data_IF_034378180006
#
_entry.id   IF_034378180006
#
_cell.length_a   1.000
_cell.length_b   1.000
_cell.length_c   1.000
_cell.angle_alpha   90.00
_cell.angle_beta   90.00
_cell.angle_gamma   90.00
#
_symmetry.space_group_name_H-M   'P 1'
#
loop_
_entity.id
_entity.type
_entity.pdbx_description
1 polymer ?
#
# COMPACT_ATOMS: atom_id res chain seq x y z
N UNK A 1 7.68 43.74 -9.33
CA UNK A 1 8.02 42.53 -8.96
C UNK A 1 6.60 41.39 -9.08
N UNK A 2 6.92 41.17 -10.15
CA UNK A 2 6.07 40.20 -11.29
C UNK A 2 6.08 38.36 -10.04
N UNK A 3 4.35 38.36 -9.47
CA UNK A 3 3.90 37.28 -8.49
C UNK A 3 3.81 35.69 -9.74
N UNK A 4 4.44 35.48 -9.79
CA UNK A 4 4.74 33.71 -10.97
C UNK A 4 4.06 33.09 -10.03
N UNK A 5 2.99 33.65 -9.09
CA UNK A 5 1.95 32.27 -8.91
C UNK A 5 1.15 31.02 -9.89
N UNK A 6 2.23 30.39 -9.87
CA UNK A 6 2.18 29.61 -10.14
C UNK A 6 1.19 28.50 -9.03
N UNK A 7 -0.03 28.16 -8.78
CA UNK A 7 -0.99 27.81 -8.32
C UNK A 7 -0.65 26.02 -9.06
N UNK A 8 -0.73 25.31 -7.86
CA UNK A 8 -0.59 23.63 -8.55
C UNK A 8 -2.01 23.53 -9.10
N UNK A 9 -2.11 23.62 -10.71
CA UNK A 9 -3.41 23.77 -11.15
C UNK A 9 -3.96 22.57 -11.05
N UNK A 10 -5.27 22.52 -10.86
CA UNK A 10 -5.95 21.16 -10.40
C UNK A 10 -5.99 20.10 -11.74
N UNK A 11 -5.55 18.89 -11.15
CA UNK A 11 -5.01 18.30 -12.24
C UNK A 11 -6.34 17.84 -13.18
N UNK A 12 -5.89 18.17 -14.51
CA UNK A 12 -6.76 17.62 -15.55
C UNK A 12 -6.40 16.33 -16.24
N UNK A 13 -5.74 15.58 -15.67
CA UNK A 13 -5.63 13.94 -16.20
C UNK A 13 -5.85 13.10 -15.36
N UNK A 14 -7.25 12.16 -15.64
CA UNK A 14 -7.89 11.65 -14.99
C UNK A 14 -6.93 10.20 -14.38
N UNK A 15 -7.69 9.53 -13.97
CA UNK A 15 -6.91 7.99 -13.60
C UNK A 15 -6.46 6.95 -15.22
N UNK A 16 -5.40 7.33 -15.31
CA UNK A 16 -4.37 6.77 -16.38
C UNK A 16 -4.22 5.54 -15.67
N UNK A 17 -5.33 4.12 -16.82
CA UNK A 17 -4.93 2.81 -16.35
C UNK A 17 -3.87 2.06 -17.38
N UNK A 18 -2.65 1.99 -17.25
CA UNK A 18 -1.52 1.21 -17.69
C UNK A 18 -1.45 -0.45 -17.91
N UNK A 19 -1.22 -1.30 -19.20
CA UNK A 19 -0.48 -2.41 -18.88
C UNK A 19 0.83 -2.25 -18.80
N UNK A 20 1.82 -3.67 -18.16
CA UNK A 20 2.52 -4.11 -18.07
C UNK A 20 3.49 -3.39 -19.27
N UNK A 21 3.18 -3.71 -20.67
CA UNK A 21 3.96 -3.16 -21.12
C UNK A 21 4.26 -1.38 -21.44
N UNK A 22 2.91 -0.81 -21.09
CA UNK A 22 2.98 0.43 -20.90
C UNK A 22 3.79 1.09 -19.93
N UNK A 23 3.86 -0.14 -18.62
CA UNK A 23 4.56 0.57 -17.59
C UNK A 23 6.05 0.40 -18.19
N UNK A 24 6.09 -0.57 -18.43
CA UNK A 24 8.13 -0.44 -18.51
C UNK A 24 8.15 0.21 -19.80
N UNK A 25 7.91 0.64 -20.82
CA UNK A 25 7.53 1.73 -21.85
C UNK A 25 7.99 2.93 -21.16
N UNK A 26 6.96 3.81 -20.70
CA UNK A 26 7.19 4.72 -19.76
C UNK A 26 8.05 5.04 -18.65
N UNK A 27 8.75 4.07 -17.84
CA UNK A 27 9.95 3.80 -17.12
C UNK A 27 11.13 4.25 -18.14
N UNK A 28 11.54 3.29 -19.04
CA UNK A 28 12.25 3.44 -20.02
C UNK A 28 12.03 4.83 -20.74
N UNK A 29 11.34 5.25 -21.18
CA UNK A 29 11.35 6.78 -22.24
C UNK A 29 11.75 7.67 -21.03
N UNK A 30 11.22 7.99 -20.23
CA UNK A 30 11.51 9.02 -19.17
C UNK A 30 12.53 8.76 -18.37
N UNK A 31 13.22 7.46 -18.25
CA UNK A 31 14.73 7.20 -17.61
C UNK A 31 13.91 6.73 -16.41
N UNK A 32 13.38 6.66 -15.89
CA UNK A 32 12.89 6.62 -14.59
C UNK A 32 14.04 5.30 -13.60
N UNK A 33 14.79 5.92 -12.61
CA UNK A 33 15.72 4.51 -12.49
C UNK A 33 14.69 3.33 -11.74
N UNK A 34 14.02 3.60 -10.56
CA UNK A 34 13.07 2.91 -10.32
C UNK A 34 11.72 3.39 -9.65
N UNK A 35 10.64 2.26 -9.81
CA UNK A 35 9.49 2.34 -9.28
C UNK A 35 9.58 2.01 -7.65
N UNK A 36 8.42 2.44 -6.75
CA UNK A 36 8.55 1.59 -5.52
C UNK A 36 8.16 0.55 -5.66
N UNK A 37 9.11 -0.23 -4.85
CA UNK A 37 9.13 -1.48 -4.68
C UNK A 37 7.68 -2.14 -4.44
N UNK A 38 7.14 -1.89 -3.87
CA UNK A 38 5.74 -2.29 -3.39
C UNK A 38 4.69 -2.62 -5.08
N UNK A 39 5.00 -1.61 -5.84
CA UNK A 39 4.39 -1.78 -7.18
C UNK A 39 4.87 -2.77 -8.19
N UNK A 40 6.56 -3.72 -7.80
CA UNK A 40 6.66 -4.90 -8.24
C UNK A 40 6.84 -4.67 -10.01
N UNK A 41 6.85 -3.36 -10.11
CA UNK A 41 6.97 -2.95 -11.65
C UNK A 41 8.86 -3.44 -11.94
N UNK A 42 8.93 -4.89 -12.56
CA UNK A 42 9.97 -5.57 -13.65
C UNK A 42 10.00 -5.82 -15.04
N UNK A 43 11.30 -5.66 -15.29
CA UNK A 43 11.71 -5.71 -16.92
C UNK A 43 11.12 -7.02 -16.99
N UNK A 44 10.58 -7.11 -18.13
CA UNK A 44 9.78 -8.51 -18.52
C UNK A 44 10.31 -9.34 -19.81
N UNK A 45 11.20 -8.92 -20.18
CA UNK A 45 11.87 -9.49 -21.46
C UNK A 45 13.32 -9.90 -21.43
N UNK A 46 13.15 -11.21 -21.66
CA UNK A 46 14.87 -11.90 -22.02
C UNK A 46 15.40 -11.32 -23.33
N UNK A 47 15.14 -10.30 -24.09
CA UNK A 47 15.46 -9.88 -25.30
C UNK A 47 14.91 -8.82 -25.58
N UNK A 48 15.73 -8.10 -26.42
CA UNK A 48 15.40 -6.65 -26.79
C UNK A 48 14.70 -6.49 -27.99
N UNK A 49 14.58 -7.50 -28.83
CA UNK A 49 13.70 -7.79 -29.57
C UNK A 49 12.62 -8.11 -29.55
N UNK A 50 12.31 -8.72 -28.32
CA UNK A 50 10.91 -8.83 -27.84
C UNK A 50 10.48 -7.74 -27.16
N UNK A 51 11.12 -6.99 -26.50
CA UNK A 51 11.24 -5.64 -25.51
C UNK A 51 10.16 -4.76 -26.63
N UNK A 52 11.08 -4.53 -27.60
CA UNK A 52 11.39 -3.62 -28.89
C UNK A 52 9.79 -3.76 -29.10
N UNK A 53 9.62 -4.88 -29.48
CA UNK A 53 8.08 -5.25 -29.96
C UNK A 53 6.88 -5.08 -29.28
N UNK A 54 7.40 -5.35 -27.87
CA UNK A 54 6.18 -4.66 -26.91
C UNK A 54 6.05 -3.21 -26.93
N UNK A 55 7.26 -2.53 -26.59
CA UNK A 55 6.94 -0.92 -26.55
C UNK A 55 6.78 -0.23 -27.46
N UNK A 56 6.43 -0.84 -28.96
CA UNK A 56 6.35 -0.75 -30.15
C UNK A 56 4.63 -0.62 -29.99
N UNK A 57 3.83 -1.55 -29.40
CA UNK A 57 2.76 -1.87 -29.19
C UNK A 57 1.80 -0.74 -27.94
N UNK A 58 2.55 -0.24 -27.44
CA UNK A 58 2.16 0.37 -26.22
C UNK A 58 2.85 1.55 -26.27
N UNK A 59 3.51 2.34 -27.49
CA UNK A 59 2.96 3.38 -28.05
C UNK A 59 1.79 3.13 -28.59
N UNK A 60 1.59 2.97 -29.75
CA UNK A 60 0.37 2.49 -30.42
C UNK A 60 -0.62 3.18 -29.55
N UNK A 61 -0.91 2.15 -27.84
CA UNK A 61 -2.21 2.14 -27.53
C UNK A 61 -2.27 3.12 -26.49
N UNK A 62 -0.73 3.65 -26.49
CA UNK A 62 -0.61 5.07 -25.36
C UNK A 62 -1.17 6.28 -26.59
N UNK A 63 -0.79 6.36 -27.69
CA UNK A 63 -0.92 7.43 -28.30
C UNK A 63 -2.15 7.40 -28.95
N UNK A 64 -2.93 6.26 -28.94
CA UNK A 64 -4.66 6.31 -29.06
C UNK A 64 -5.44 6.73 -28.42
N UNK A 65 -5.09 6.90 -27.07
CA UNK A 65 -5.47 7.68 -25.99
C UNK A 65 -5.38 8.82 -25.44
N UNK A 66 -4.35 9.27 -26.39
CA UNK A 66 -3.78 10.63 -26.35
C UNK A 66 -2.75 10.80 -24.97
N UNK A 67 -1.90 10.13 -24.79
CA UNK A 67 -0.93 9.90 -23.70
C UNK A 67 0.31 10.31 -24.15
N UNK A 68 0.48 10.13 -25.51
CA UNK A 68 1.71 10.75 -26.43
C UNK A 68 2.00 12.17 -27.18
N UNK A 69 1.02 12.57 -27.06
CA UNK A 69 0.71 14.13 -27.54
C UNK A 69 2.17 14.33 -28.41
N UNK A 70 2.23 14.27 -29.63
CA UNK A 70 3.39 14.62 -30.69
C UNK A 70 4.23 13.83 -30.04
N UNK A 71 3.81 12.64 -29.85
CA UNK A 71 5.01 11.47 -29.49
C UNK A 71 6.07 11.57 -28.43
N UNK A 72 5.25 12.20 -27.28
CA UNK A 72 5.73 12.44 -26.26
C UNK A 72 5.20 12.25 -25.00
N UNK A 73 6.02 11.94 -24.00
CA UNK A 73 4.67 11.34 -22.49
C UNK A 73 3.80 12.55 -22.72
N UNK A 74 2.38 12.82 -21.97
CA UNK A 74 1.52 13.63 -21.26
C UNK A 74 2.22 14.19 -20.51
N UNK A 75 2.48 15.47 -20.18
CA UNK A 75 3.17 16.21 -19.17
C UNK A 75 2.58 15.46 -17.94
N UNK A 76 1.08 15.30 -17.43
CA UNK A 76 1.18 15.19 -15.90
C UNK A 76 0.98 13.66 -15.56
N UNK A 77 1.50 12.80 -16.53
CA UNK A 77 1.50 11.61 -16.43
C UNK A 77 2.86 11.76 -16.01
N UNK A 78 4.08 12.24 -16.60
CA UNK A 78 5.14 12.00 -16.53
C UNK A 78 5.73 12.52 -14.98
N UNK A 79 4.90 13.79 -15.03
CA UNK A 79 4.95 14.10 -13.55
C UNK A 79 4.58 13.22 -12.28
N UNK A 80 3.32 12.11 -12.58
CA UNK A 80 2.95 11.63 -11.57
C UNK A 80 4.08 9.99 -11.62
N UNK A 81 4.30 9.47 -12.80
CA UNK A 81 5.53 8.80 -12.78
C UNK A 81 6.87 9.77 -11.98
N UNK A 82 6.98 10.32 -12.05
CA UNK A 82 8.38 10.87 -11.37
C UNK A 82 8.39 11.00 -9.92
N UNK A 83 7.29 11.20 -9.69
CA UNK A 83 6.81 11.26 -8.13
C UNK A 83 6.89 9.78 -7.49
N UNK A 84 6.30 8.49 -8.22
CA UNK A 84 6.61 7.61 -7.85
C UNK A 84 8.00 7.15 -7.88
N UNK A 85 8.68 7.63 -8.80
CA UNK A 85 10.27 7.42 -8.84
C UNK A 85 11.04 7.86 -7.81
N UNK A 86 10.87 9.11 -7.18
CA UNK A 86 11.31 10.22 -6.36
C UNK A 86 10.74 10.65 -5.44
N UNK A 87 9.98 10.01 -4.69
CA UNK A 87 9.28 10.27 -3.65
C UNK A 87 9.74 10.76 -2.65
N UNK A 88 9.00 11.92 -1.38
CA UNK A 88 9.42 12.19 -0.68
C UNK A 88 9.66 11.30 0.40
N UNK A 89 8.56 10.34 0.61
CA UNK A 89 7.41 9.67 1.10
C UNK A 89 6.55 8.41 0.90
N UNK A 90 6.65 7.34 0.90
CA UNK A 90 5.35 6.55 0.57
C UNK A 90 4.61 5.84 2.01
N UNK A 91 3.42 5.74 1.30
CA UNK A 91 2.63 4.60 1.88
C UNK A 91 2.38 3.44 1.06
N UNK A 92 3.37 2.31 1.41
CA UNK A 92 3.27 0.94 0.48
C UNK A 92 1.95 0.25 1.06
N UNK A 93 1.40 -0.75 0.03
CA UNK A 93 0.30 -1.52 0.71
C UNK A 93 0.43 -2.85 0.38
N UNK A 94 0.53 -3.72 0.47
CA UNK A 94 0.27 -5.07 -0.14
C UNK A 94 -1.32 -5.90 0.32
N UNK A 95 -2.29 -6.24 -0.46
CA UNK A 95 -3.18 -6.88 0.07
C UNK A 95 -3.40 -7.99 -0.43
N UNK A 96 -3.33 -9.00 0.13
CA UNK A 96 -3.32 -10.28 -0.36
C UNK A 96 -5.26 -10.77 -0.15
N UNK A 97 -5.45 -11.78 -1.51
CA UNK A 97 -7.16 -12.58 -1.45
C UNK A 97 -6.81 -13.30 -2.03
N UNK A 98 -6.95 -14.77 -1.01
CA UNK A 98 -7.13 -16.07 -1.87
C UNK A 98 -6.10 -15.91 -2.45
N UNK A 99 -4.72 -16.00 -2.26
CA UNK A 99 -3.24 -15.95 -2.71
C UNK A 99 -2.98 -15.71 -3.86
N UNK A 100 -3.98 -14.66 -4.30
CA UNK A 100 -3.40 -13.23 -5.27
C UNK A 100 -3.91 -12.08 -4.38
N UNK A 101 -2.49 -11.23 -5.29
CA UNK A 101 -1.78 -10.22 -4.45
C UNK A 101 -1.99 -8.58 -5.22
N UNK A 102 -2.92 -7.77 -4.96
CA UNK A 102 -2.96 -6.41 -5.25
C UNK A 102 -1.80 -5.51 -4.68
N UNK A 103 -1.62 -4.66 -4.79
CA UNK A 103 -0.47 -3.40 -4.33
C UNK A 103 -0.86 -2.33 -4.55
N UNK A 104 -0.64 -1.43 -4.08
CA UNK A 104 -1.14 -0.08 -3.49
C UNK A 104 0.32 0.90 -3.34
N UNK A 105 1.00 2.28 -3.75
CA UNK A 105 1.40 2.99 -3.32
C UNK A 105 1.09 4.36 -3.51
N UNK A 106 0.92 5.06 -2.49
CA UNK A 106 0.47 6.25 -1.99
C UNK A 106 2.17 7.55 -2.18
N UNK A 107 2.17 8.19 -3.14
CA UNK A 107 3.76 8.79 -3.00
C UNK A 107 3.50 10.39 -2.86
N UNK A 108 4.22 10.73 -2.05
CA UNK A 108 3.97 12.19 -1.81
C UNK A 108 5.59 12.53 -2.28
N UNK A 109 5.62 13.61 -3.48
CA UNK A 109 6.23 14.43 -4.19
C UNK A 109 6.37 15.78 -3.59
N UNK A 110 7.02 16.69 -3.88
CA UNK A 110 7.55 18.43 -3.66
C UNK A 110 6.42 18.90 -3.72
N UNK A 111 4.98 18.94 -5.38
CA UNK A 111 3.92 19.39 -5.34
C UNK A 111 2.90 18.59 -5.85
N UNK A 112 2.61 17.36 -5.55
CA UNK A 112 1.64 16.24 -5.91
C UNK A 112 1.99 15.47 -4.98
N UNK A 113 0.67 14.56 -5.12
CA UNK A 113 0.67 13.42 -4.26
C UNK A 113 0.00 12.08 -5.25
N UNK A 114 0.54 11.32 -5.45
CA UNK A 114 0.53 9.99 -6.74
C UNK A 114 -0.19 8.98 -5.94
N UNK A 115 -1.11 8.75 -5.89
CA UNK A 115 -1.54 6.94 -6.02
C UNK A 115 -1.57 6.17 -6.97
N UNK A 116 -1.04 5.27 -7.26
CA UNK A 116 -0.31 3.93 -7.77
C UNK A 116 -1.33 2.85 -7.30
N UNK A 117 -2.30 2.30 -8.09
CA UNK A 117 -2.50 -0.16 -7.74
C UNK A 117 -2.42 -0.64 -9.03
N UNK A 118 -1.70 -1.86 -8.01
CA UNK A 118 -1.51 -2.98 -9.30
C UNK A 118 -2.28 -3.92 -8.61
N UNK A 119 -3.41 -4.51 -10.01
CA UNK A 119 -3.90 -5.69 -9.57
C UNK A 119 -3.92 -6.58 -10.87
N UNK A 120 -3.12 -7.86 -10.81
CA UNK A 120 -2.71 -8.62 -11.96
C UNK A 120 -1.92 -8.03 -13.01
N UNK A 121 -1.93 -8.20 -13.91
CA UNK A 121 -1.55 -7.44 -15.42
C UNK A 121 -1.66 -5.89 -15.54
N UNK A 122 -2.09 -4.72 -14.70
CA UNK A 122 -2.59 -4.00 -14.98
C UNK A 122 -2.35 -2.60 -13.89
N UNK A 123 -1.93 -1.31 -14.16
CA UNK A 123 -1.41 -0.60 -13.22
C UNK A 123 -2.74 0.69 -13.34
N UNK A 124 -2.58 1.23 -12.28
CA UNK A 124 -3.59 2.45 -11.94
C UNK A 124 -2.60 3.83 -11.67
N UNK A 125 -2.70 5.31 -12.29
CA UNK A 125 -1.72 6.27 -11.78
C UNK A 125 -3.03 7.15 -11.92
N UNK A 126 -2.95 7.88 -10.68
CA UNK A 126 -3.69 8.92 -10.54
C UNK A 126 -3.01 9.49 -9.32
N UNK A 127 -4.03 11.43 -9.64
CA UNK A 127 -3.67 11.70 -8.54
C UNK A 127 -4.41 11.96 -7.37
N UNK A 128 -3.60 11.54 -6.50
CA UNK A 128 -4.16 11.21 -4.70
C UNK A 128 -5.14 11.59 -4.29
N UNK A 129 -5.55 13.04 -4.57
CA UNK A 129 -6.50 14.17 -4.09
C UNK A 129 -6.31 14.87 -2.54
N UNK A 130 -7.24 15.94 -2.67
CA UNK A 130 -6.85 16.39 -0.90
C UNK A 130 -7.16 15.29 0.25
N UNK A 131 -8.19 13.89 0.08
CA UNK A 131 -7.51 12.93 1.15
C UNK A 131 -6.86 11.82 0.75
N UNK A 132 -6.00 11.64 1.08
CA UNK A 132 -5.10 10.71 0.97
C UNK A 132 -5.18 9.58 1.40
N UNK A 133 -6.36 9.28 2.18
CA UNK A 133 -6.32 8.15 2.89
C UNK A 133 -7.15 7.17 2.92
N UNK A 134 -8.51 8.35 2.30
CA UNK A 134 -9.02 7.30 1.53
C UNK A 134 -9.59 6.47 0.68
N UNK A 135 -9.08 7.04 -0.37
CA UNK A 135 -8.52 6.01 -1.65
C UNK A 135 -7.75 4.69 -1.07
N UNK A 136 -6.89 4.66 -0.19
CA UNK A 136 -6.23 3.54 0.70
C UNK A 136 -7.19 3.11 1.42
N UNK A 137 -7.77 2.86 2.51
CA UNK A 137 -9.39 2.65 3.10
C UNK A 137 -10.37 2.05 1.63
N UNK A 138 -10.79 2.59 1.07
CA UNK A 138 -11.54 2.39 -0.38
C UNK A 138 -11.07 0.95 -1.24
N UNK A 139 -9.95 0.98 -1.56
CA UNK A 139 -9.24 -0.13 -2.03
C UNK A 139 -9.34 -1.41 -1.36
N UNK A 140 -9.35 -1.04 0.20
CA UNK A 140 -9.47 -2.36 0.85
C UNK A 140 -10.99 -2.87 1.20
N UNK A 141 -12.15 -2.30 0.59
CA UNK A 141 -13.49 -2.13 0.85
C UNK A 141 -13.94 -1.94 1.79
N UNK A 142 -15.61 -2.55 1.76
CA UNK A 142 -16.00 -2.49 3.15
C UNK A 142 -16.36 -3.80 3.69
N UNK A 143 -15.98 -4.01 4.90
CA UNK A 143 -15.87 -5.34 5.40
C UNK A 143 -16.52 -4.73 7.21
N UNK A 144 -17.48 -5.42 7.71
CA UNK A 144 -17.92 -5.54 9.18
C UNK A 144 -16.81 -5.65 10.19
N UNK A 145 -16.46 -4.82 11.09
CA UNK A 145 -15.54 -4.75 12.07
C UNK A 145 -16.22 -6.16 13.24
N UNK A 146 -15.05 -6.83 13.05
CA UNK A 146 -15.21 -8.17 13.85
C UNK A 146 -15.77 -7.39 15.71
N UNK A 147 -16.25 -8.32 16.12
CA UNK A 147 -16.56 -7.83 17.65
C UNK A 147 -16.08 -8.94 18.59
N UNK A 148 -14.43 -8.19 19.04
CA UNK A 148 -13.77 -8.74 19.84
C UNK A 148 -13.47 -7.40 20.79
N UNK A 149 -13.17 -7.86 21.64
CA UNK A 149 -12.20 -7.09 22.54
C UNK A 149 -10.42 -6.52 22.50
N UNK A 150 -10.41 -4.94 22.41
CA UNK A 150 -8.70 -4.53 21.94
C UNK A 150 -7.45 -6.10 23.08
N UNK A 151 -7.00 -6.67 21.86
CA UNK A 151 -5.75 -6.97 22.17
C UNK A 151 -4.62 -6.49 22.23
N UNK A 152 -3.69 -6.64 23.37
CA UNK A 152 -2.49 -5.66 23.16
C UNK A 152 -1.67 -6.87 23.81
N UNK A 153 -0.41 -6.88 23.37
CA UNK A 153 0.40 -7.52 23.61
C UNK A 153 1.80 -7.34 23.02
N UNK A 154 3.27 -7.48 23.58
CA UNK A 154 4.35 -7.18 23.25
C UNK A 154 4.49 -8.24 21.68
N UNK A 155 5.20 -7.42 20.83
CA UNK A 155 4.97 -7.56 19.46
C UNK A 155 5.23 -9.50 19.01
N UNK A 156 6.80 -9.07 19.49
CA UNK A 156 7.67 -10.85 19.65
C UNK A 156 6.62 -11.80 20.35
N UNK A 157 5.75 -11.90 21.57
CA UNK A 157 5.04 -12.97 22.02
C UNK A 157 4.15 -12.92 21.71
N UNK A 158 3.31 -11.78 20.42
CA UNK A 158 2.49 -11.87 19.86
C UNK A 158 2.87 -13.16 18.57
N UNK A 159 3.88 -12.43 17.54
CA UNK A 159 4.19 -12.98 16.49
C UNK A 159 4.19 -14.86 17.10
N UNK A 160 5.05 -15.23 18.12
CA UNK A 160 5.31 -16.32 18.53
C UNK A 160 3.67 -16.94 18.94
N UNK A 161 2.90 -16.77 19.22
CA UNK A 161 1.42 -16.87 19.12
C UNK A 161 0.89 -17.03 17.83
N UNK A 162 1.18 -16.47 16.93
CA UNK A 162 0.54 -16.61 15.71
C UNK A 162 1.30 -17.99 14.58
N UNK A 163 2.75 -18.24 14.89
CA UNK A 163 3.57 -18.68 14.29
C UNK A 163 2.84 -20.09 14.85
N UNK A 164 3.52 -20.64 16.41
CA UNK A 164 2.80 -21.71 16.89
C UNK A 164 1.48 -21.78 16.57
N UNK A 165 0.27 -21.19 16.33
CA UNK A 165 -0.99 -21.04 16.41
C UNK A 165 -1.49 -21.96 14.95
N UNK A 166 -1.04 -22.90 14.86
CA UNK A 166 -0.85 -23.83 13.59
C UNK A 166 -2.68 -24.66 13.17
N UNK A 167 -3.31 -24.51 14.22
CA UNK A 167 -5.02 -23.98 14.44
C UNK A 167 -5.27 -23.31 15.39
N UNK A 168 -6.63 -22.79 15.06
CA UNK A 168 -7.37 -21.99 15.72
C UNK A 168 -7.46 -21.90 17.70
N UNK A 169 -7.31 -23.86 17.61
CA UNK A 169 -7.57 -23.40 18.82
C UNK A 169 -5.91 -23.61 19.89
N UNK A 170 -5.19 -23.62 18.93
CA UNK A 170 -3.33 -23.37 19.71
C UNK A 170 -3.48 -21.98 19.82
N UNK A 171 -3.97 -21.03 18.62
CA UNK A 171 -4.07 -19.50 18.77
C UNK A 171 -4.61 -19.41 20.16
N UNK A 172 -5.75 -19.85 20.15
CA UNK A 172 -7.13 -19.09 21.08
C UNK A 172 -6.13 -19.45 22.51
N UNK A 173 -5.20 -20.62 23.00
CA UNK A 173 -4.84 -20.78 24.03
C UNK A 173 -3.61 -19.90 24.53
N UNK A 174 -2.79 -20.02 22.95
CA UNK A 174 -1.67 -18.82 23.44
C UNK A 174 -2.32 -16.91 23.40
N UNK A 175 -3.50 -16.90 22.68
CA UNK A 175 -4.14 -15.73 23.14
C UNK A 175 -4.61 -15.52 24.51
N UNK A 176 -5.04 -16.14 25.41
CA UNK A 176 -5.30 -16.69 26.29
C UNK A 176 -3.95 -16.79 27.55
N UNK A 177 -2.87 -17.45 27.32
CA UNK A 177 -1.47 -17.01 27.84
C UNK A 177 -1.29 -15.57 28.09
N UNK A 178 -1.67 -14.43 26.65
CA UNK A 178 -0.94 -13.69 26.96
C UNK A 178 -2.05 -12.60 27.27
N UNK A 179 -2.95 -13.21 28.40
CA UNK A 179 -4.12 -12.79 28.67
C UNK A 179 -5.63 -11.90 28.39
N UNK A 180 -5.25 -12.28 27.35
CA UNK A 180 -6.78 -12.13 26.56
C UNK A 180 -8.15 -12.81 26.99
N UNK A 181 -9.12 -12.64 27.29
CA UNK A 181 -10.34 -13.44 27.46
C UNK A 181 -10.88 -14.65 27.01
N UNK A 182 -11.05 -15.62 27.33
CA UNK A 182 -11.12 -16.58 26.65
C UNK A 182 -12.22 -16.76 25.85
N UNK A 183 -13.38 -16.00 25.77
CA UNK A 183 -13.89 -15.70 24.83
C UNK A 183 -13.80 -14.64 23.79
N UNK A 184 -12.65 -13.88 23.64
CA UNK A 184 -11.99 -13.31 22.56
C UNK A 184 -10.82 -14.04 21.91
N UNK A 185 -10.12 -14.58 22.49
CA UNK A 185 -9.35 -16.10 22.05
C UNK A 185 -9.95 -16.73 21.10
N UNK A 186 -10.81 -17.66 21.70
CA UNK A 186 -11.87 -18.17 20.71
C UNK A 186 -12.26 -17.53 19.66
N UNK A 187 -12.65 -16.61 19.93
CA UNK A 187 -13.45 -15.82 18.55
C UNK A 187 -11.65 -15.53 17.32
N UNK A 188 -10.90 -14.86 18.06
CA UNK A 188 -10.20 -15.12 17.51
C UNK A 188 -9.09 -15.77 16.86
N UNK A 189 -8.76 -16.93 17.32
CA UNK A 189 -8.71 -18.20 17.10
C UNK A 189 -9.11 -18.88 15.59
N UNK A 190 -10.21 -18.57 16.24
CA UNK A 190 -11.48 -19.40 15.12
C UNK A 190 -11.25 -18.68 13.70
N UNK A 191 -11.64 -17.45 13.68
CA UNK A 191 -11.75 -16.08 12.87
C UNK A 191 -10.11 -16.13 11.84
N UNK A 192 -9.30 -16.18 12.78
CA UNK A 192 -7.78 -15.99 12.08
C UNK A 192 -7.05 -17.39 11.45
N UNK A 193 -7.22 -18.80 12.27
CA UNK A 193 -6.98 -20.34 11.55
C UNK A 193 -7.33 -20.49 9.79
N UNK A 194 -8.32 -19.73 9.42
CA UNK A 194 -8.88 -19.52 8.04
C UNK A 194 -8.93 -18.48 6.95
N UNK A 195 -8.19 -16.88 8.15
CA UNK A 195 -7.93 -16.16 7.06
C UNK A 195 -6.60 -16.02 6.22
N UNK A 196 -7.26 -16.22 4.23
CA UNK A 196 -6.28 -15.85 3.68
C UNK A 196 -6.48 -13.96 2.97
N UNK A 197 -7.69 -13.56 3.45
CA UNK A 197 -7.51 -11.92 2.90
C UNK A 197 -7.25 -10.78 3.99
N UNK A 198 -6.09 -10.38 3.99
CA UNK A 198 -4.93 -9.53 5.14
C UNK A 198 -4.34 -8.69 4.07
N UNK A 199 -4.10 -7.02 4.66
CA UNK A 199 -3.54 -6.27 3.84
C UNK A 199 -2.07 -5.78 5.45
N UNK A 200 -0.93 -5.94 4.18
CA UNK A 200 0.66 -5.08 5.05
C UNK A 200 0.73 -3.91 4.47
N UNK A 201 0.43 -2.74 5.84
CA UNK A 201 0.89 -1.11 5.33
C UNK A 201 1.62 -0.61 5.81
N UNK A 202 3.01 -0.45 4.76
CA UNK A 202 3.97 0.25 5.82
C UNK A 202 4.83 1.81 5.16
N UNK A 203 5.11 2.34 6.10
CA UNK A 203 5.52 3.70 5.30
C UNK A 203 6.77 3.59 5.25
N UNK A 204 7.34 4.19 4.38
CA UNK A 204 9.34 4.83 3.83
C UNK A 204 9.39 6.21 3.64
N UNK A 205 10.21 6.28 4.10
CA UNK A 205 10.57 7.80 3.76
C UNK A 205 12.43 7.58 2.80
N UNK A 206 11.96 8.81 2.19
CA UNK A 206 13.29 9.01 1.58
C UNK A 206 14.37 9.97 1.75
N UNK A 207 15.32 9.71 1.99
CA UNK A 207 16.29 10.49 2.35
C UNK A 207 17.93 10.03 3.21
N UNK A 208 18.93 10.91 2.71
CA UNK A 208 20.46 10.68 3.09
C UNK A 208 20.42 9.12 2.52
N UNK A 209 20.27 8.56 1.56
CA UNK A 209 20.64 7.55 0.84
C UNK A 209 19.96 6.10 1.59
N UNK A 210 18.94 6.50 2.58
CA UNK A 210 17.94 5.56 3.22
C UNK A 210 16.52 5.49 2.70
N UNK A 211 16.13 4.19 2.86
CA UNK A 211 14.99 3.74 1.90
C UNK A 211 13.93 2.43 3.32
N UNK A 212 14.38 2.84 4.43
CA UNK A 212 14.08 1.38 5.16
C UNK A 212 12.54 2.08 5.87
N UNK A 213 12.05 1.26 5.92
CA UNK A 213 10.69 1.13 6.31
C UNK A 213 10.45 1.78 7.90
N UNK A 214 9.95 2.91 8.40
CA UNK A 214 9.55 3.53 9.13
C UNK A 214 8.38 2.37 10.36
N UNK A 215 8.99 2.37 11.45
CA UNK A 215 8.35 1.69 12.62
C UNK A 215 6.63 1.97 12.46
N UNK A 216 6.38 1.05 12.92
CA UNK A 216 4.36 1.21 12.91
C UNK A 216 3.94 0.49 12.04
N UNK A 217 3.92 -0.32 11.25
CA UNK A 217 3.23 -1.17 10.19
C UNK A 217 1.66 -1.30 10.66
N UNK A 218 0.72 -0.94 9.74
CA UNK A 218 -0.52 -1.13 9.97
C UNK A 218 -1.04 -2.42 9.28
N UNK A 219 -1.25 -3.53 9.77
CA UNK A 219 -2.40 -5.08 9.53
C UNK A 219 -3.80 -4.71 9.00
N UNK A 220 -4.46 -5.35 8.44
CA UNK A 220 -5.47 -5.06 8.38
C UNK A 220 -5.83 -6.85 7.80
N UNK A 221 -7.06 -7.78 8.38
CA UNK A 221 -7.17 -8.74 8.27
C UNK A 221 -8.55 -8.88 8.15
N UNK A 222 -9.31 -9.66 6.98
CA UNK A 222 -10.77 -9.71 6.85
C UNK A 222 -10.60 -11.09 6.78
N UNK A 223 -10.95 -11.33 8.23
CA UNK A 223 -11.94 -12.74 8.37
C UNK A 223 -13.51 -13.02 8.08
N UNK A 224 -13.62 -14.14 8.38
CA UNK A 224 -15.32 -14.64 8.42
C UNK A 224 -15.88 -14.05 9.62
N UNK A 225 -15.38 -13.55 10.93
CA UNK A 225 -15.83 -12.93 11.58
C UNK A 225 -16.23 -11.30 11.92
N UNK A 226 -14.96 -10.81 10.82
CA UNK A 226 -15.31 -9.58 9.95
C UNK A 226 -13.54 -8.89 10.37
N UNK A 227 -13.49 -7.66 9.84
CA UNK A 227 -12.18 -7.05 10.23
C UNK A 227 -11.70 -6.69 11.16
N UNK A 228 -10.42 -6.68 11.34
CA UNK A 228 -9.80 -6.47 12.70
C UNK A 228 -8.16 -5.77 11.51
N UNK A 229 -8.29 -4.72 12.67
CA UNK A 229 -6.90 -3.52 12.17
C UNK A 229 -6.10 -3.80 13.39
N UNK A 230 -5.00 -4.01 13.05
CA UNK A 230 -3.35 -4.16 13.39
C UNK A 230 -3.03 -3.04 13.43
N UNK A 231 -2.16 -2.90 14.68
CA UNK A 231 -1.34 -1.46 15.12
C UNK A 231 -0.13 -1.93 15.30
N UNK A 232 1.50 -0.92 15.65
CA UNK A 232 2.47 -0.98 16.53
C UNK A 232 3.06 -0.40 17.08
N UNK A 233 3.37 -0.03 18.29
CA UNK A 233 3.90 1.28 19.09
C UNK A 233 4.70 0.46 19.41
N UNK A 234 5.83 1.73 19.91
CA UNK A 234 7.03 1.15 20.64
C UNK A 234 6.60 1.60 22.05
N UNK A 235 7.08 1.31 23.35
CA UNK A 235 7.05 1.82 24.31
C UNK A 235 8.28 2.91 24.57
N UNK A 236 8.36 3.23 25.98
CA UNK A 236 9.15 4.28 26.28
C UNK A 236 10.46 3.61 26.82
N UNK A 237 10.56 2.55 26.96
CA UNK A 237 11.85 1.09 27.32
C UNK A 237 12.27 0.44 26.07
N UNK A 238 11.40 1.02 25.41
CA UNK A 238 11.81 0.33 23.84
C UNK A 238 11.05 -0.77 23.22
N UNK A 239 10.35 -1.27 24.06
CA UNK A 239 9.57 -2.30 23.61
C UNK A 239 8.56 -2.26 22.55
N UNK A 240 8.74 -3.31 21.43
CA UNK A 240 7.20 -3.55 20.29
C UNK A 240 6.17 -3.66 20.85
N UNK A 241 5.13 -2.71 20.77
CA UNK A 241 3.58 -3.54 21.15
C UNK A 241 2.99 -3.98 19.95
N UNK A 242 1.70 -4.74 19.92
CA UNK A 242 0.95 -4.90 18.64
C UNK A 242 -0.15 -4.80 19.25
N UNK A 243 -1.27 -4.07 18.61
CA UNK A 243 -2.81 -3.83 19.06
C UNK A 243 -3.61 -4.65 18.12
N UNK A 244 -4.30 -5.64 18.58
CA UNK A 244 -5.38 -6.23 17.19
C UNK A 244 -6.30 -5.69 18.02
N UNK A 245 -7.76 -4.95 16.62
CA UNK A 245 -8.78 -3.97 17.57
C UNK A 245 -9.82 -4.63 16.18
N UNK A 246 -11.15 -4.36 16.70
CA UNK A 246 -11.94 -4.19 15.89
C UNK A 246 -11.83 -3.05 14.19
N UNK A 247 -12.20 -3.47 13.62
CA UNK A 247 -11.63 -2.76 12.10
C UNK A 247 -12.51 -1.52 11.47
N UNK A 248 -13.35 -0.60 12.22
CA UNK A 248 -13.32 0.41 12.09
C UNK A 248 -12.85 0.74 10.55
N UNK A 249 -13.93 1.98 9.84
CA UNK A 249 -13.39 2.60 9.33
C UNK A 249 -12.46 3.66 9.63
N UNK A 250 -13.22 4.44 10.50
CA UNK A 250 -12.34 5.33 12.07
C UNK A 250 -11.32 5.16 12.56
N UNK A 251 -10.92 3.86 13.21
CA UNK A 251 -9.86 3.18 13.47
C UNK A 251 -8.73 2.74 12.27
N UNK A 252 -9.01 2.34 10.69
CA UNK A 252 -8.23 2.36 9.86
C UNK A 252 -7.47 3.83 9.70
N UNK A 253 -8.67 4.67 9.67
CA UNK A 253 -8.22 5.93 9.04
C UNK A 253 -6.96 6.74 10.12
N UNK A 254 -7.72 6.43 11.34
CA UNK A 254 -6.35 6.82 13.07
C UNK A 254 -4.98 6.00 12.41
N UNK A 255 -5.17 4.90 12.18
CA UNK A 255 -3.70 3.74 12.07
C UNK A 255 -3.00 4.52 11.02
N UNK A 256 -3.74 4.88 9.48
CA UNK A 256 -3.11 5.32 8.61
C UNK A 256 -2.41 7.18 8.77
N UNK A 257 -3.24 8.17 9.86
CA UNK A 257 -2.67 9.13 10.40
C UNK A 257 -1.14 8.87 10.99
N UNK A 258 -1.51 8.05 11.89
CA UNK A 258 -0.36 7.88 12.76
C UNK A 258 0.57 7.30 12.25
N UNK A 259 0.84 6.61 10.96
CA UNK A 259 1.66 5.91 9.99
C UNK A 259 2.45 7.10 9.42
N UNK A 260 1.72 7.64 8.53
CA UNK A 260 2.03 8.96 7.94
C UNK A 260 2.79 10.45 8.67
N UNK A 261 2.29 10.22 9.98
CA UNK A 261 3.24 11.35 11.47
C UNK A 261 4.25 10.81 11.74
N UNK A 262 5.01 9.62 11.52
CA UNK A 262 6.19 8.83 10.95
C UNK A 262 6.96 9.11 10.18
N UNK A 263 6.53 9.72 9.05
CA UNK A 263 7.03 9.92 7.76
C UNK A 263 7.40 11.72 7.49
N UNK A 264 7.06 12.63 8.63
CA UNK A 264 7.57 13.82 8.68
C UNK A 264 8.67 14.31 9.10
#
# INVERSE_FOLDING_TARGET
MIDLGTQPGVPTLPAVTLSLDEMDYLVDTLALDVLPVVLDATPRYDTYDARDAAFRGAVDTLAARDLLPGGRVHPELADRLRVLARPLWEIALRWYVDGSISRLCLSQGDALSVLALRAGDTYVVQDAGADLFAPVIGALGDVEPMNVGVVNAPTVQLGEAFDQGGDGKSLAAALTALGVTAVDATALGNAMAGCTTYAEIVGIVYGDGRYDPVGGPVTVFDTSAGRIVGTSSVSAHGVAWSSLSPGTPQRLRQALESLADRLR
#
